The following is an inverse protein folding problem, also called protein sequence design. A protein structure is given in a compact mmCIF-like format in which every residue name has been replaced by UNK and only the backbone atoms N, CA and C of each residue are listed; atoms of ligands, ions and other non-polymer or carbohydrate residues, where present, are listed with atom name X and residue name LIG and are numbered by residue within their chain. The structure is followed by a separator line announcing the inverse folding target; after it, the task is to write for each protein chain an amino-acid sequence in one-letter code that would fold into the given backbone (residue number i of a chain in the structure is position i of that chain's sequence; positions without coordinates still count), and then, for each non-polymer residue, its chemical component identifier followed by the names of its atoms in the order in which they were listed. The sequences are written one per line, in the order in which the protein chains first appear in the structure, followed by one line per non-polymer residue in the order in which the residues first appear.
data_IF_355224400050
#
_entry.id   IF_355224400050
#
_cell.length_a   1.000
_cell.length_b   1.000
_cell.length_c   1.000
_cell.angle_alpha   90.00
_cell.angle_beta   90.00
_cell.angle_gamma   90.00
#
_symmetry.space_group_name_H-M   'P 1'
#
loop_
_entity.id
_entity.type
_entity.pdbx_description
1 polymer ?
#
# COMPACT_ATOMS: atom_id res chain seq x y z
N UNK A 1 -18.68 18.22 11.34
CA UNK A 1 -18.02 16.74 10.96
C UNK A 1 -17.60 16.85 9.81
N UNK A 2 -16.47 17.32 10.34
CA UNK A 2 -15.18 17.70 8.78
C UNK A 2 -14.41 16.71 7.92
N UNK A 3 -14.92 16.62 6.68
CA UNK A 3 -14.68 16.04 5.48
C UNK A 3 -12.71 16.36 5.72
N UNK A 4 -12.38 15.37 6.08
CA UNK A 4 -10.52 15.18 6.26
C UNK A 4 -10.34 14.29 4.63
N UNK A 5 -10.62 14.74 3.89
CA UNK A 5 -9.75 13.93 2.20
C UNK A 5 -9.04 14.43 2.21
N UNK A 6 -8.06 13.63 1.52
CA UNK A 6 -6.86 13.80 0.85
C UNK A 6 -5.47 14.13 1.60
N UNK A 7 -4.86 13.47 2.25
CA UNK A 7 -3.14 13.79 2.02
C UNK A 7 -2.26 12.22 2.43
N UNK A 8 -2.88 11.21 2.55
CA UNK A 8 -2.19 10.22 2.50
C UNK A 8 -2.30 9.06 1.54
N UNK A 9 -2.49 10.06 0.03
CA UNK A 9 -2.26 8.99 -0.96
C UNK A 9 -0.70 9.85 -1.69
N UNK A 10 0.35 8.48 -0.68
CA UNK A 10 1.52 8.32 -1.83
C UNK A 10 1.70 7.57 -2.99
N UNK A 11 1.37 8.95 -3.94
CA UNK A 11 1.58 8.52 -5.32
C UNK A 11 2.99 8.26 -5.82
N UNK A 12 3.08 7.09 -5.75
CA UNK A 12 3.92 6.54 -6.50
C UNK A 12 4.12 7.10 -8.33
N UNK A 13 4.75 7.21 -9.43
CA UNK A 13 4.25 7.93 -10.27
C UNK A 13 3.94 6.92 -11.19
N UNK A 14 3.67 5.54 -10.96
CA UNK A 14 3.37 4.45 -11.92
C UNK A 14 1.96 3.98 -12.14
N UNK A 15 1.56 4.47 -11.00
CA UNK A 15 -0.11 4.08 -10.81
C UNK A 15 -1.17 4.74 -11.27
N UNK A 16 -1.28 5.97 -12.11
CA UNK A 16 -2.88 6.09 -12.71
C UNK A 16 -2.92 4.79 -13.86
N UNK A 17 -2.26 4.04 -14.21
CA UNK A 17 -2.70 3.04 -15.18
C UNK A 17 -2.91 1.68 -14.99
N UNK A 18 -2.57 1.50 -13.87
CA UNK A 18 -2.91 -0.04 -13.50
C UNK A 18 -3.82 -0.52 -12.65
N UNK A 19 -4.05 0.96 -11.82
CA UNK A 19 -5.51 0.39 -10.92
C UNK A 19 -6.69 1.14 -11.40
N UNK A 20 -6.66 1.67 -12.27
CA UNK A 20 -8.07 1.90 -13.71
C UNK A 20 -8.52 0.43 -14.11
N UNK A 21 -6.80 -0.02 -15.08
CA UNK A 21 -7.38 -1.85 -14.82
C UNK A 21 -7.86 -2.79 -13.78
N UNK A 22 -7.64 -2.43 -13.10
CA UNK A 22 -7.98 -3.69 -11.88
C UNK A 22 -9.60 -3.52 -11.65
N UNK A 23 -9.62 -2.59 -11.50
CA UNK A 23 -11.70 -1.79 -11.54
C UNK A 23 -12.05 -2.79 -12.72
N UNK A 24 -11.91 -2.47 -13.56
CA UNK A 24 -12.41 -3.18 -14.97
C UNK A 24 -12.23 -4.23 -15.42
N UNK A 25 -11.52 -5.13 -14.22
CA UNK A 25 -11.69 -6.95 -14.75
C UNK A 25 -13.11 -7.86 -14.38
N UNK A 26 -13.99 -7.04 -14.09
CA UNK A 26 -15.00 -7.98 -13.76
C UNK A 26 -16.04 -7.85 -15.07
N UNK A 27 -15.27 -7.20 -16.14
CA UNK A 27 -15.93 -7.19 -17.78
C UNK A 27 -15.34 -8.00 -18.86
N UNK A 28 -14.32 -9.03 -18.62
CA UNK A 28 -14.18 -9.30 -19.66
C UNK A 28 -14.02 -11.00 -19.49
N UNK A 29 -15.54 -11.84 -20.08
CA UNK A 29 -15.75 -13.29 -19.88
C UNK A 29 -15.38 -14.21 -21.14
N UNK A 30 -14.91 -13.58 -22.09
CA UNK A 30 -14.57 -15.06 -22.88
C UNK A 30 -13.09 -14.30 -24.06
N UNK A 31 -12.17 -14.83 -23.24
CA UNK A 31 -10.80 -14.93 -24.31
C UNK A 31 -10.41 -15.99 -24.62
N UNK A 32 -11.14 -16.87 -24.19
CA UNK A 32 -11.26 -18.37 -24.78
C UNK A 32 -11.70 -18.19 -26.39
N UNK A 33 -12.36 -17.03 -26.70
CA UNK A 33 -13.14 -17.13 -27.93
C UNK A 33 -11.52 -16.38 -29.29
N UNK A 34 -10.81 -15.63 -28.59
CA UNK A 34 -9.69 -14.96 -29.28
C UNK A 34 -8.47 -16.13 -29.33
N UNK A 35 -8.56 -17.26 -29.05
CA UNK A 35 -7.44 -18.48 -29.10
C UNK A 35 -7.83 -19.26 -30.51
N UNK A 36 -9.13 -19.28 -30.25
CA UNK A 36 -9.67 -20.58 -31.39
C UNK A 36 -9.50 -20.02 -32.95
N UNK A 37 -9.88 -18.54 -32.62
CA UNK A 37 -9.32 -17.87 -34.26
C UNK A 37 -8.26 -18.06 -34.91
N UNK A 38 -6.80 -17.81 -33.72
CA UNK A 38 -5.83 -18.08 -34.24
C UNK A 38 -4.89 -19.29 -34.71
N UNK A 39 -5.93 -20.25 -34.42
CA UNK A 39 -5.60 -21.91 -34.73
C UNK A 39 -5.92 -21.95 -36.22
N UNK A 40 -7.03 -21.52 -36.35
CA UNK A 40 -7.40 -22.13 -38.04
C UNK A 40 -7.09 -20.79 -39.11
N UNK A 41 -6.12 -19.93 -38.96
CA UNK A 41 -5.21 -19.18 -39.96
C UNK A 41 -4.10 -20.08 -40.35
N UNK A 42 -3.32 -20.94 -40.01
CA UNK A 42 -2.10 -21.71 -40.20
C UNK A 42 -2.40 -22.69 -41.22
N UNK A 43 -3.38 -22.95 -42.13
CA UNK A 43 -3.99 -23.55 -42.60
C UNK A 43 -4.04 -23.30 -43.95
N UNK A 44 -3.48 -22.73 -44.87
CA UNK A 44 -3.33 -22.99 -46.15
C UNK A 44 -1.83 -21.93 -46.75
N UNK A 45 -1.63 -22.94 -47.69
CA UNK A 45 -0.66 -22.82 -48.73
C UNK A 45 0.68 -23.17 -48.55
N UNK A 46 0.62 -24.37 -48.65
CA UNK A 46 2.20 -25.63 -48.97
C UNK A 46 2.13 -25.78 -50.67
N UNK A 47 3.49 -24.93 -50.71
CA UNK A 47 3.85 -24.85 -52.50
C UNK A 47 5.17 -24.38 -52.71
N UNK A 48 6.14 -25.17 -52.41
CA UNK A 48 7.93 -24.79 -52.91
C UNK A 48 8.29 -24.18 -52.04
N UNK A 49 9.22 -24.47 -51.81
CA UNK A 49 10.70 -23.71 -51.34
C UNK A 49 11.43 -23.57 -49.95
N UNK A 50 11.14 -24.95 -49.22
CA UNK A 50 10.64 -24.71 -47.51
C UNK A 50 12.45 -25.37 -47.05
N UNK A 51 13.07 -25.85 -47.45
CA UNK A 51 14.51 -26.22 -46.59
C UNK A 51 15.48 -25.40 -46.14
N UNK A 52 15.32 -23.83 -46.14
CA UNK A 52 16.11 -23.44 -45.58
C UNK A 52 15.60 -21.84 -45.10
N UNK A 53 14.31 -21.34 -44.75
CA UNK A 53 13.45 -20.90 -44.13
C UNK A 53 12.73 -21.32 -42.96
N UNK A 54 12.72 -22.86 -42.83
CA UNK A 54 12.53 -23.30 -41.73
C UNK A 54 13.05 -23.26 -40.31
N UNK A 55 14.93 -22.94 -40.51
CA UNK A 55 15.13 -23.23 -39.65
C UNK A 55 15.36 -21.74 -38.43
N UNK A 56 15.78 -20.33 -39.08
CA UNK A 56 15.39 -19.14 -38.62
C UNK A 56 13.84 -19.18 -37.99
N UNK A 57 12.83 -19.43 -38.90
CA UNK A 57 11.71 -19.82 -38.16
C UNK A 57 11.60 -20.38 -37.36
N UNK A 58 11.83 -21.38 -36.89
CA UNK A 58 11.47 -22.50 -35.71
C UNK A 58 12.35 -21.35 -34.96
N UNK A 59 13.47 -21.27 -34.75
CA UNK A 59 14.90 -20.52 -33.31
C UNK A 59 13.90 -19.15 -33.26
N UNK A 60 12.96 -18.35 -33.76
CA UNK A 60 12.05 -17.33 -33.66
C UNK A 60 11.04 -18.05 -32.89
N UNK A 61 10.40 -18.90 -33.01
CA UNK A 61 9.28 -19.41 -32.09
C UNK A 61 9.66 -19.99 -31.16
N UNK A 62 10.67 -20.50 -31.17
CA UNK A 62 10.94 -20.94 -29.78
C UNK A 62 11.51 -20.43 -28.63
N UNK A 63 12.58 -18.65 -29.41
CA UNK A 63 12.60 -17.30 -28.46
C UNK A 63 11.39 -16.93 -27.84
N UNK A 64 10.74 -17.02 -28.83
CA UNK A 64 9.24 -15.96 -28.46
C UNK A 64 8.86 -17.23 -27.66
N UNK A 65 8.76 -18.40 -27.59
CA UNK A 65 8.04 -19.48 -26.11
C UNK A 65 8.52 -18.84 -25.36
N UNK A 66 9.84 -19.23 -24.90
CA UNK A 66 10.90 -18.91 -23.93
C UNK A 66 10.73 -17.98 -23.29
N UNK A 67 10.55 -16.97 -24.30
CA UNK A 67 10.43 -15.27 -23.67
C UNK A 67 9.05 -15.78 -22.81
N UNK A 68 7.73 -15.88 -23.20
CA UNK A 68 6.73 -16.11 -22.57
C UNK A 68 6.71 -16.62 -21.53
N UNK A 69 6.89 -18.04 -22.10
CA UNK A 69 6.98 -19.37 -20.67
C UNK A 69 8.14 -18.43 -19.15
N UNK A 70 8.98 -17.46 -19.57
CA UNK A 70 9.23 -16.45 -18.22
C UNK A 70 8.94 -15.76 -18.17
N UNK A 71 8.46 -14.81 -18.54
CA UNK A 71 7.36 -13.62 -18.65
C UNK A 71 5.93 -13.91 -17.97
N UNK A 72 5.27 -15.09 -17.52
CA UNK A 72 4.80 -15.44 -17.10
C UNK A 72 4.50 -15.79 -15.79
N UNK A 73 5.68 -16.22 -15.45
CA UNK A 73 5.94 -16.72 -13.83
C UNK A 73 6.06 -15.42 -12.97
N UNK A 74 6.64 -14.42 -13.79
CA UNK A 74 7.09 -13.51 -13.09
C UNK A 74 5.91 -12.40 -13.18
N UNK A 75 5.33 -12.41 -14.16
CA UNK A 75 4.38 -11.19 -13.99
C UNK A 75 2.65 -11.82 -12.92
N UNK A 76 2.74 -13.53 -13.08
CA UNK A 76 1.67 -14.07 -12.12
C UNK A 76 2.25 -13.57 -10.66
N UNK A 77 3.42 -14.16 -10.53
CA UNK A 77 4.17 -14.23 -9.13
C UNK A 77 4.13 -13.04 -8.92
N UNK A 78 4.25 -11.94 -9.42
CA UNK A 78 4.35 -10.82 -9.46
C UNK A 78 3.13 -9.86 -8.92
N UNK A 79 2.24 -10.07 -9.40
CA UNK A 79 0.78 -9.86 -9.13
C UNK A 79 0.45 -10.37 -7.63
N UNK A 80 1.08 -11.75 -7.01
CA UNK A 80 0.44 -11.96 -6.00
C UNK A 80 1.32 -11.74 -4.88
N UNK A 81 2.90 -11.25 -5.13
CA UNK A 81 3.92 -10.91 -4.07
C UNK A 81 3.26 -9.68 -3.98
N UNK A 82 2.84 -8.70 -5.22
CA UNK A 82 2.59 -6.85 -4.66
C UNK A 82 1.63 -6.76 -3.69
N UNK A 83 0.52 -7.92 -3.42
CA UNK A 83 -1.04 -7.99 -3.02
C UNK A 83 -0.09 -8.44 -1.10
N UNK A 84 0.67 -9.09 -1.39
CA UNK A 84 1.39 -9.08 0.02
C UNK A 84 1.55 -7.91 0.66
N UNK A 85 2.36 -6.79 0.02
CA UNK A 85 3.19 -6.10 0.39
C UNK A 85 2.36 -5.11 0.77
N UNK A 86 1.02 -4.59 0.09
CA UNK A 86 0.20 -3.64 0.21
C UNK A 86 -1.64 -4.38 0.48
N UNK A 87 -1.52 -4.81 1.76
CA UNK A 87 -2.42 -5.02 2.96
C UNK A 87 -2.82 -3.26 3.13
N UNK A 88 -4.30 -3.01 3.09
CA UNK A 88 -4.94 -1.76 3.63
C UNK A 88 -4.88 -1.94 4.78
N UNK A 89 -4.76 -1.05 5.45
CA UNK A 89 -4.91 -1.06 7.54
C UNK A 89 -6.69 -1.35 7.19
N UNK A 90 -6.76 -1.98 8.21
CA UNK A 90 -8.26 -2.52 8.73
C UNK A 90 -8.59 -0.76 9.62
N UNK A 91 -9.91 -0.33 9.71
CA UNK A 91 -10.50 0.61 10.28
C UNK A 91 -9.89 1.27 11.99
N UNK A 92 -9.81 -0.13 12.46
CA UNK A 92 -9.10 -0.27 14.14
C UNK A 92 -7.59 0.33 14.33
N UNK A 93 -6.69 -0.56 13.04
CA UNK A 93 -5.52 -0.22 13.02
C UNK A 93 -5.30 1.51 12.78
N UNK A 94 -6.10 1.96 11.55
CA UNK A 94 -6.14 3.21 11.36
C UNK A 94 -6.63 4.89 12.62
N UNK A 95 -7.54 4.31 13.31
CA UNK A 95 -7.56 4.95 14.46
C UNK A 95 -6.26 5.12 15.65
N UNK A 96 -5.74 3.82 15.90
CA UNK A 96 -4.55 3.80 16.30
C UNK A 96 -3.08 3.67 16.32
N UNK A 97 -3.20 4.15 14.22
CA UNK A 97 -2.00 4.23 14.07
C UNK A 97 -1.32 5.94 14.31
N UNK A 98 -1.52 6.84 14.78
CA UNK A 98 -1.36 7.72 15.08
C UNK A 98 -0.51 7.88 16.67
N UNK A 99 -1.46 7.24 17.36
CA UNK A 99 -1.36 7.03 18.64
C UNK A 99 0.24 5.93 19.09
N UNK A 100 0.13 4.96 17.42
CA UNK A 100 1.26 3.64 18.16
C UNK A 100 2.41 4.35 18.32
N UNK A 101 3.25 5.00 18.43
CA UNK A 101 4.02 5.57 18.93
C UNK A 101 4.77 5.73 19.91
N UNK A 102 3.63 6.58 20.98
CA UNK A 102 3.54 6.58 22.43
C UNK A 102 3.20 5.87 23.39
N UNK A 103 2.30 5.19 22.83
CA UNK A 103 1.81 3.46 23.33
C UNK A 103 2.83 2.72 23.80
N UNK A 104 2.72 1.85 25.65
CA UNK A 104 3.40 1.62 26.16
C UNK A 104 3.69 -0.17 25.37
N UNK A 105 4.19 -1.13 25.89
CA UNK A 105 3.93 -2.55 25.06
C UNK A 105 2.79 -3.28 25.71
N UNK A 106 2.29 -2.49 27.21
CA UNK A 106 1.03 -3.40 27.28
C UNK A 106 -0.29 -2.90 26.95
N UNK A 107 0.02 -1.64 26.66
CA UNK A 107 -1.44 -0.80 25.96
C UNK A 107 -1.36 -1.36 24.37
N UNK A 108 -0.45 -1.65 23.81
CA UNK A 108 -0.42 -2.68 22.37
C UNK A 108 -0.81 -3.67 22.47
N UNK A 109 -0.58 -4.35 23.31
CA UNK A 109 -1.49 -5.80 23.69
C UNK A 109 -2.94 -5.64 23.90
N UNK A 110 -3.46 -4.62 24.80
CA UNK A 110 -4.66 -4.32 25.10
C UNK A 110 -5.10 -4.13 23.84
N UNK A 111 -4.98 -2.92 23.52
CA UNK A 111 -6.01 -2.29 21.89
C UNK A 111 -5.99 -3.71 20.68
N UNK A 112 -4.71 -4.49 20.86
CA UNK A 112 -5.29 -5.90 20.12
C UNK A 112 -6.17 -6.78 20.38
N UNK A 113 -6.31 -6.57 21.61
CA UNK A 113 -7.37 -7.71 21.78
C UNK A 113 -8.89 -7.00 21.51
N UNK A 114 -9.11 -5.96 21.61
CA UNK A 114 -10.17 -4.96 21.18
C UNK A 114 -10.78 -5.43 19.55
N UNK A 115 -12.13 -5.62 19.67
CA UNK A 115 -12.96 -6.37 18.38
C UNK A 115 -13.75 -5.58 17.68
N UNK A 116 -13.86 -4.40 18.23
CA UNK A 116 -14.89 -3.60 18.31
C UNK A 116 -14.40 -1.99 17.73
N UNK A 117 -14.55 -1.87 16.62
CA UNK A 117 -14.20 0.05 16.55
C UNK A 117 -14.97 0.74 17.91
N UNK A 118 -15.39 0.71 18.29
CA UNK A 118 -16.25 1.71 19.24
C UNK A 118 -15.57 1.50 21.02
N UNK A 119 -15.22 -0.12 20.80
CA UNK A 119 -14.02 -0.06 22.13
C UNK A 119 -12.66 0.28 21.94
N UNK A 120 -12.11 0.36 20.74
CA UNK A 120 -11.42 1.52 20.39
C UNK A 120 -11.22 2.50 20.21
N UNK A 121 -12.15 2.93 20.13
CA UNK A 121 -12.46 4.47 20.18
C UNK A 121 -12.70 5.02 21.55
N UNK A 122 -13.17 4.60 22.34
CA UNK A 122 -13.84 4.77 23.95
C UNK A 122 -12.08 4.10 24.95
N UNK A 123 -11.10 3.25 24.10
CA UNK A 123 -9.99 3.30 24.68
C UNK A 123 -9.14 4.77 24.41
N UNK A 124 -9.14 5.43 23.04
CA UNK A 124 -8.30 6.02 22.62
C UNK A 124 -9.05 7.76 23.32
N UNK A 125 -9.99 7.41 23.46
CA UNK A 125 -10.68 8.65 24.74
C UNK A 125 -10.02 8.49 25.79
N UNK A 126 -10.36 7.23 26.78
CA UNK A 126 -9.66 7.31 28.15
C UNK A 126 -8.20 7.72 27.84
N UNK A 127 -7.34 6.92 26.86
CA UNK A 127 -6.13 7.20 26.93
C UNK A 127 -5.06 8.74 26.88
N UNK A 128 -6.36 9.56 26.26
CA UNK A 128 -6.15 11.08 25.99
C UNK A 128 -6.51 11.89 27.56
N UNK A 129 -7.06 11.33 28.04
CA UNK A 129 -7.97 11.39 29.86
C UNK A 129 -7.11 11.43 30.48
N UNK A 130 -6.33 9.84 30.42
CA UNK A 130 -5.44 9.72 30.99
C UNK A 130 -3.98 10.42 31.64
N UNK A 131 -3.53 11.28 30.20
CA UNK A 131 -2.67 11.98 29.49
C UNK A 131 -3.13 13.81 29.83
N UNK A 132 -3.83 14.02 30.55
CA UNK A 132 -4.57 15.69 30.94
C UNK A 132 -3.57 15.75 31.95
N UNK A 133 -2.69 17.08 31.74
CA UNK A 133 -1.82 17.96 32.90
C UNK A 133 -2.34 18.63 33.42
N UNK A 134 -3.83 18.73 32.70
CA UNK A 134 -4.47 19.96 33.29
C UNK A 134 -6.09 19.55 32.82
N UNK A 135 -6.52 18.64 33.70
CA UNK A 135 -8.23 18.57 33.91
C UNK A 135 -9.38 19.26 33.99
N UNK A 136 -8.76 20.65 34.75
CA UNK A 136 -9.85 21.75 34.52
C UNK A 136 -9.72 22.79 33.60
N UNK A 137 -9.46 22.07 32.64
CA UNK A 137 -9.57 22.67 30.93
C UNK A 137 -10.47 21.76 30.10
N UNK A 138 -11.04 22.60 29.55
CA UNK A 138 -12.47 21.89 28.49
C UNK A 138 -11.39 20.84 27.44
N UNK A 139 -10.50 21.32 27.36
CA UNK A 139 -9.27 20.86 26.13
C UNK A 139 -8.02 20.45 27.06
N UNK A 140 -7.66 18.77 26.60
CA UNK A 140 -6.19 18.55 26.50
C UNK A 140 -5.06 19.20 25.96
N UNK A 141 -4.33 19.88 26.53
CA UNK A 141 -3.08 20.98 26.02
C UNK A 141 -2.01 19.11 25.67
N UNK A 142 -1.94 18.26 26.44
CA UNK A 142 -1.00 17.55 25.67
C UNK A 142 -1.51 16.77 24.48
N UNK A 143 -2.88 16.78 24.05
CA UNK A 143 -3.71 15.81 22.98
C UNK A 143 -3.25 16.97 21.70
N UNK A 144 -3.23 18.15 22.16
CA UNK A 144 -3.50 19.60 21.16
C UNK A 144 -1.95 19.63 20.56
N UNK A 145 -0.74 19.77 21.59
CA UNK A 145 0.32 19.18 21.34
C UNK A 145 1.13 18.33 20.64
N UNK A 146 0.73 17.26 20.87
CA UNK A 146 0.62 15.92 20.24
C UNK A 146 0.06 15.88 18.73
N UNK A 147 -1.25 16.66 18.42
CA UNK A 147 -1.90 16.81 17.02
C UNK A 147 -0.84 17.57 16.77
N UNK A 148 0.17 19.15 16.64
CA UNK A 148 0.84 20.06 16.47
C UNK A 148 2.07 18.64 16.10
N UNK A 149 2.71 18.48 16.67
CA UNK A 149 3.75 17.16 16.20
C UNK A 149 3.68 16.78 15.25
N UNK A 150 2.39 16.15 15.40
CA UNK A 150 1.89 14.87 13.86
C UNK A 150 1.96 15.77 12.64
N UNK A 151 1.37 16.35 12.54
CA UNK A 151 1.52 17.65 11.51
C UNK A 151 2.59 18.33 11.03
N UNK A 152 3.46 18.13 11.97
CA UNK A 152 5.04 18.82 11.71
C UNK A 152 5.47 17.23 10.59
N UNK A 153 5.40 16.06 11.40
CA UNK A 153 6.08 14.95 11.27
C UNK A 153 5.59 14.66 9.87
N UNK A 154 4.08 15.11 9.60
CA UNK A 154 3.69 14.60 7.97
C UNK A 154 3.98 15.37 7.25
N UNK A 155 4.32 16.99 7.80
CA UNK A 155 4.91 17.51 6.37
C UNK A 155 6.39 17.34 6.42
N UNK A 156 7.21 17.20 7.07
CA UNK A 156 8.30 17.47 7.23
C UNK A 156 9.29 15.92 7.13
N UNK A 157 8.52 14.83 7.32
CA UNK A 157 9.44 13.55 7.75
C UNK A 157 8.91 12.70 6.94
N UNK A 158 7.82 13.42 5.68
CA UNK A 158 7.37 11.73 4.33
C UNK A 158 8.34 10.86 4.48
N UNK A 159 7.72 9.92 4.50
CA UNK A 159 8.23 8.48 4.23
C UNK A 159 7.63 8.14 3.04
N UNK A 160 8.50 7.12 2.01
CA UNK A 160 8.06 6.54 0.82
C UNK A 160 6.56 4.91 1.55
N UNK A 161 6.95 4.79 2.82
CA UNK A 161 5.94 3.88 2.85
C UNK A 161 5.12 4.39 4.20
N UNK A 162 5.11 5.40 4.50
CA UNK A 162 3.92 6.50 5.56
C UNK A 162 4.79 7.01 6.39
N UNK A 163 4.57 8.02 6.96
CA UNK A 163 5.32 8.78 8.45
C UNK A 163 5.55 7.68 9.65
N UNK A 164 5.01 6.82 10.05
CA UNK A 164 4.99 6.00 11.08
C UNK A 164 6.24 4.87 10.63
N UNK A 165 6.55 5.04 9.54
CA UNK A 165 7.93 4.07 9.12
C UNK A 165 9.60 5.05 9.58
N UNK A 166 9.40 6.06 9.30
CA UNK A 166 10.20 7.56 9.76
C UNK A 166 10.73 6.83 10.76
N UNK A 167 12.20 6.91 10.91
CA UNK A 167 12.52 6.92 12.49
C UNK A 167 12.68 8.16 12.90
N UNK A 168 13.00 9.27 12.36
CA UNK A 168 12.83 10.60 12.56
C UNK A 168 11.48 10.88 12.93
N UNK A 169 10.70 10.44 12.57
CA UNK A 169 9.28 10.38 12.61
C UNK A 169 8.88 10.36 14.35
N UNK A 170 8.99 9.10 14.58
CA UNK A 170 8.73 8.41 15.60
C UNK A 170 9.48 9.01 16.84
N UNK A 171 11.02 9.29 16.54
CA UNK A 171 11.24 10.00 17.53
C UNK A 171 10.96 11.58 17.94
N UNK A 172 10.83 12.04 17.03
CA UNK A 172 9.92 13.53 17.11
C UNK A 172 8.82 13.63 17.63
N UNK A 173 8.04 12.88 17.69
CA UNK A 173 6.42 12.49 18.38
C UNK A 173 6.57 12.15 19.87
N UNK A 174 7.52 11.14 19.84
CA UNK A 174 7.41 10.89 21.46
C UNK A 174 8.23 12.40 21.99
N UNK A 175 9.04 12.56 21.68
CA UNK A 175 10.36 13.69 22.28
C UNK A 175 10.00 14.83 21.95
N UNK A 176 9.34 15.18 20.99
CA UNK A 176 9.27 16.52 20.39
C UNK A 176 10.77 17.20 19.52
N UNK A 177 10.03 18.64 19.14
CA UNK A 177 11.63 19.44 19.03
C UNK A 177 13.16 19.23 19.75
N UNK A 178 13.96 19.33 19.49
CA UNK A 178 15.39 19.22 20.10
C UNK A 178 14.81 20.90 20.90
N UNK A 179 15.81 20.88 22.17
CA UNK A 179 16.25 21.37 23.19
C UNK A 179 16.88 22.14 22.87
N UNK A 180 18.07 21.49 22.18
CA UNK A 180 19.85 22.75 21.89
C UNK A 180 19.88 22.14 20.25
N UNK A 181 20.25 23.30 19.34
CA UNK A 181 20.53 22.95 18.23
C UNK A 181 22.52 23.59 18.13
N UNK A 182 22.97 23.10 18.49
CA UNK A 182 24.49 23.89 18.38
C UNK A 182 24.73 24.07 16.51
N UNK A 183 25.77 24.51 16.09
CA UNK A 183 25.94 24.58 14.85
C UNK A 183 27.62 24.67 14.44
#
# INVERSE_FOLDING_TARGET
MTCKMLLSGGHSPLCPFFFILCQKKSKIKDLTKIFIIFSFAYIDVSRGGIQMILKDFMLQKHLLLTVVFLAIPTYIGGCSFYRQFYKPLTPQEELVADIWPILNSVQKKEINKLQSIEEVQLYIDEFWDDRDPTPETEVNEFEIEYQKRLDYVHIHYRYRRGWTHSDRGRVYLIYGPPDDIHY
#
